data_IF_540288324078
#
_entry.id   IF_540288324078
#
_cell.length_a   1.000
_cell.length_b   1.000
_cell.length_c   1.000
_cell.angle_alpha   90.00
_cell.angle_beta   90.00
_cell.angle_gamma   90.00
#
_symmetry.space_group_name_H-M   'P 1'
#
loop_
_entity.id
_entity.type
_entity.pdbx_description
1 polymer ?
#
# COMPACT_ATOMS: atom_id res chain seq x y z
N UNK A 1 9.95 -10.17 2.19
CA UNK A 1 9.33 -10.60 1.27
C UNK A 1 7.69 -10.22 1.61
N UNK A 2 7.04 -9.23 1.02
CA UNK A 2 5.79 -8.98 1.92
C UNK A 2 4.83 -10.47 2.43
N UNK A 3 4.78 -10.49 3.86
CA UNK A 3 3.73 -11.29 4.12
C UNK A 3 2.44 -11.60 4.07
N UNK A 4 1.77 -12.41 3.73
CA UNK A 4 0.40 -12.23 3.59
C UNK A 4 -0.41 -11.76 2.43
N UNK A 5 0.71 -11.96 1.74
CA UNK A 5 0.30 -10.77 0.13
C UNK A 5 -0.88 -10.20 -0.55
N UNK A 6 -1.45 -12.21 -0.75
CA UNK A 6 -2.70 -11.59 -1.15
C UNK A 6 -4.06 -11.54 -0.34
N UNK A 7 -3.46 -11.50 0.90
CA UNK A 7 -4.62 -11.00 1.84
C UNK A 7 -4.76 -9.35 2.01
N UNK A 8 -3.05 -8.90 1.72
CA UNK A 8 -2.89 -7.68 1.79
C UNK A 8 -3.71 -6.90 0.49
N UNK A 9 -3.35 -7.97 -0.36
CA UNK A 9 -4.10 -7.28 -1.83
C UNK A 9 -6.06 -6.94 -1.32
N UNK A 10 -6.27 -7.78 -1.13
CA UNK A 10 -7.58 -8.03 -0.94
C UNK A 10 -8.17 -7.30 -0.14
N UNK A 11 -7.26 -6.44 1.29
CA UNK A 11 -7.94 -5.58 1.81
C UNK A 11 -7.51 -4.37 1.25
N UNK A 12 -6.56 -4.11 0.71
CA UNK A 12 -7.07 -2.70 -0.65
C UNK A 12 -7.65 -2.74 -1.41
N UNK A 13 -8.21 -4.07 -2.42
CA UNK A 13 -9.22 -3.67 -3.15
C UNK A 13 -10.22 -3.39 -2.15
N UNK A 14 -10.89 -4.15 -1.50
CA UNK A 14 -11.71 -3.11 -0.39
C UNK A 14 -11.92 -1.97 0.21
N UNK A 15 -10.86 -1.88 0.67
CA UNK A 15 -10.04 0.00 0.76
C UNK A 15 -10.71 1.00 -0.62
N UNK A 16 -10.02 0.27 -1.53
CA UNK A 16 -10.26 0.76 -2.88
C UNK A 16 -11.83 1.35 -3.23
N UNK A 17 -12.25 0.04 -3.14
CA UNK A 17 -14.08 -0.11 -3.41
C UNK A 17 -14.69 0.79 -2.57
N UNK A 18 -14.61 0.99 -1.45
CA UNK A 18 -14.98 1.79 -0.32
C UNK A 18 -15.18 3.43 -1.11
N UNK A 19 -13.52 3.39 -1.10
CA UNK A 19 -13.30 4.51 -1.10
C UNK A 19 -13.90 5.34 -2.78
N UNK A 20 -14.39 4.22 -4.03
CA UNK A 20 -14.88 4.69 -5.35
C UNK A 20 -16.48 5.06 -4.76
N UNK A 21 -16.89 4.12 -3.37
CA UNK A 21 -17.94 4.26 -3.00
C UNK A 21 -18.77 5.42 -2.28
N UNK A 22 -17.83 5.87 -1.82
CA UNK A 22 -17.92 7.13 -1.43
C UNK A 22 -17.52 8.49 -2.08
N UNK A 23 -17.73 8.23 -3.02
CA UNK A 23 -17.45 9.21 -3.96
C UNK A 23 -16.12 10.01 -4.29
N UNK A 24 -15.05 8.68 -4.22
CA UNK A 24 -13.53 9.43 -4.85
C UNK A 24 -13.59 9.02 -6.05
N UNK A 25 -12.85 10.33 -6.43
CA UNK A 25 -13.15 10.53 -8.17
C UNK A 25 -11.75 9.99 -8.38
N UNK A 26 -10.41 10.63 -7.36
CA UNK A 26 -9.49 9.74 -8.38
C UNK A 26 -8.19 9.85 -6.87
N UNK A 27 -7.36 8.36 -7.39
CA UNK A 27 -7.30 8.25 -8.15
C UNK A 27 -8.06 6.90 -9.08
N UNK A 28 -8.37 6.86 -9.83
CA UNK A 28 -8.60 6.02 -10.96
C UNK A 28 -8.62 4.35 -11.24
N UNK A 29 -7.55 4.14 -10.29
CA UNK A 29 -6.83 2.55 -10.56
C UNK A 29 -6.43 2.28 -8.97
N UNK A 30 -6.76 0.47 -8.85
CA UNK A 30 -6.00 0.44 -7.68
C UNK A 30 -4.99 0.19 -7.24
N UNK A 31 -3.83 0.36 -8.48
CA UNK A 31 -2.58 0.74 -8.60
C UNK A 31 -2.42 1.84 -8.12
N UNK A 32 -2.91 3.21 -8.59
CA UNK A 32 -3.14 4.70 -8.23
C UNK A 32 -3.09 4.83 -6.82
N UNK A 33 -4.60 4.03 -6.28
CA UNK A 33 -4.90 4.65 -5.00
C UNK A 33 -4.01 4.13 -4.16
N UNK A 34 -3.25 2.82 -3.93
CA UNK A 34 -2.08 2.26 -3.40
C UNK A 34 -0.48 2.95 -2.90
N UNK A 35 -0.52 3.56 -4.81
CA UNK A 35 0.60 5.14 -4.20
C UNK A 35 0.26 5.98 -3.69
N UNK A 36 -0.68 6.60 -3.99
CA UNK A 36 -1.61 7.72 -2.99
C UNK A 36 -1.23 7.15 -1.93
N UNK A 37 -2.05 6.11 -1.21
CA UNK A 37 -2.09 5.73 0.31
C UNK A 37 -0.77 5.96 1.05
N UNK A 38 0.44 4.75 -0.18
CA UNK A 38 1.67 4.81 0.72
C UNK A 38 2.61 5.95 0.38
N UNK A 39 1.99 7.56 0.30
CA UNK A 39 2.63 8.94 0.85
C UNK A 39 2.31 9.49 1.78
N UNK A 40 0.58 9.32 1.93
CA UNK A 40 -0.37 9.82 2.68
C UNK A 40 -0.72 9.04 4.13
N UNK A 41 -0.76 7.81 4.11
CA UNK A 41 -1.50 7.00 5.20
C UNK A 41 0.14 6.73 6.15
N UNK A 42 0.58 7.34 7.44
CA UNK A 42 2.13 7.18 7.69
C UNK A 42 2.15 5.64 8.51
N UNK A 43 0.84 5.03 8.67
CA UNK A 43 0.73 3.44 9.03
C UNK A 43 0.96 2.41 7.80
N UNK A 44 1.27 2.74 6.48
CA UNK A 44 1.10 2.07 5.10
C UNK A 44 2.21 1.01 5.01
N UNK A 45 3.30 1.43 5.52
CA UNK A 45 4.49 0.48 5.35
C UNK A 45 4.54 -0.44 6.51
N UNK A 46 4.47 0.25 8.04
CA UNK A 46 4.06 -0.82 8.90
C UNK A 46 3.56 -2.23 8.46
N UNK A 47 2.12 -1.83 8.07
CA UNK A 47 1.31 -2.29 7.59
C UNK A 47 1.87 -3.49 6.74
N UNK A 48 2.22 -2.78 5.67
CA UNK A 48 2.49 -3.74 4.11
C UNK A 48 3.50 -4.64 4.39
N UNK A 49 4.67 -4.15 5.58
CA UNK A 49 5.64 -4.98 6.13
C UNK A 49 5.59 -5.86 7.27
N UNK A 50 4.45 -5.76 7.96
CA UNK A 50 4.32 -6.36 9.65
C UNK A 50 5.42 -5.63 10.32
N UNK A 51 6.07 -4.66 10.47
CA UNK A 51 6.96 -3.91 11.11
C UNK A 51 7.17 -2.78 11.64
N UNK A 52 6.74 -2.91 12.81
CA UNK A 52 6.46 -1.56 13.57
C UNK A 52 7.68 -0.34 13.73
N UNK A 53 9.00 -0.76 13.59
CA UNK A 53 10.04 -0.31 13.62
C UNK A 53 10.05 0.68 12.29
N UNK A 54 9.07 0.78 11.30
CA UNK A 54 9.43 1.56 9.98
C UNK A 54 8.40 2.87 10.46
N UNK A 55 9.15 4.10 10.27
CA UNK A 55 8.89 4.94 10.30
C UNK A 55 7.60 5.55 9.76
N UNK A 56 6.99 6.91 9.90
CA UNK A 56 6.08 6.95 9.26
C UNK A 56 6.27 6.97 7.61
N UNK A 57 5.25 6.96 6.92
CA UNK A 57 5.70 7.17 5.83
C UNK A 57 6.81 6.23 5.06
N UNK A 58 7.43 5.28 5.51
CA UNK A 58 8.54 4.55 5.00
C UNK A 58 9.81 5.21 5.15
N UNK A 59 9.85 6.44 5.52
CA UNK A 59 10.92 7.26 5.54
C UNK A 59 12.92 6.59 5.83
N UNK A 60 12.81 5.46 6.67
CA UNK A 60 13.86 4.39 6.82
C UNK A 60 13.23 2.59 6.12
N UNK A 61 12.50 2.84 5.14
CA UNK A 61 12.57 1.54 3.71
C UNK A 61 13.59 1.35 2.93
N UNK A 62 14.47 -0.09 3.56
CA UNK A 62 15.93 -1.05 2.86
C UNK A 62 15.23 -0.87 1.57
N UNK A 63 16.41 -0.81 0.78
CA UNK A 63 16.50 -1.00 -0.56
C UNK A 63 15.70 -1.79 -1.02
N UNK A 64 15.72 -3.45 -0.54
CA UNK A 64 15.22 -4.36 -0.81
C UNK A 64 13.32 -4.34 -0.52
N UNK A 65 12.93 -3.53 1.04
CA UNK A 65 11.91 -3.18 0.39
C UNK A 65 11.31 -2.57 -0.16
N UNK A 66 11.92 -1.25 -0.30
CA UNK A 66 11.77 -0.25 -1.82
C UNK A 66 11.26 -1.43 -3.09
N UNK A 67 11.99 -1.77 -3.59
CA UNK A 67 11.95 -3.09 -4.49
C UNK A 67 11.14 -3.84 -4.20
N UNK A 68 10.91 -4.23 -2.98
CA UNK A 68 9.70 -5.28 -3.03
C UNK A 68 8.31 -4.82 -2.91
N UNK A 69 7.70 -3.43 -2.48
CA UNK A 69 6.90 -2.26 -2.73
C UNK A 69 6.45 -2.51 -3.91
N UNK A 70 7.60 -1.82 -5.22
CA UNK A 70 7.55 -1.82 -6.42
C UNK A 70 6.81 -2.83 -7.05
N UNK A 71 7.83 -4.50 -6.93
CA UNK A 71 7.16 -5.68 -7.43
C UNK A 71 5.67 -5.83 -6.86
N UNK A 72 5.39 -5.28 -5.70
CA UNK A 72 3.94 -5.79 -5.36
C UNK A 72 2.75 -4.97 -5.82
N UNK A 73 2.96 -3.46 -5.89
CA UNK A 73 2.43 -2.69 -6.67
C UNK A 73 2.30 -2.56 -7.60
N UNK A 74 3.21 -3.35 -8.81
CA UNK A 74 3.03 -3.77 -10.48
C UNK A 74 2.94 -5.06 -10.91
N UNK A 75 2.21 -5.53 -9.51
CA UNK A 75 1.42 -6.79 -9.45
C UNK A 75 -0.23 -6.70 -9.24
N UNK A 76 -0.54 -5.12 -8.91
CA UNK A 76 -2.07 -4.77 -8.67
C UNK A 76 -2.64 -4.64 -9.66
#
# INVERSE_FOLDING_TARGET
MIKNADNKKQVLVELFSGYKFNGGEEPATLKGYVERESENDPGFFRWLFDNENLSDFGFNLSKEQKQEYKEFINKL
#
